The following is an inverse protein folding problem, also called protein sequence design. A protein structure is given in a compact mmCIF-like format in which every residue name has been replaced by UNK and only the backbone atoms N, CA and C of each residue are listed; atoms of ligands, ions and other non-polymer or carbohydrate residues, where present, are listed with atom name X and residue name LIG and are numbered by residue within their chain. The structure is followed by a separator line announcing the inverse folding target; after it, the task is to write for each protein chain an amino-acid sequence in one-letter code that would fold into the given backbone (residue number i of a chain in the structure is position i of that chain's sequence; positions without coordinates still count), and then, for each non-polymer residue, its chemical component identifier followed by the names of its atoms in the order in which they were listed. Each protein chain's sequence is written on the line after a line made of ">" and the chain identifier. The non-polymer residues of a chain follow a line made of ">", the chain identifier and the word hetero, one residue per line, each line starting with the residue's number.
data_IF_829598004690
#
_entry.id   IF_829598004690
#
_cell.length_a   1.000
_cell.length_b   1.000
_cell.length_c   1.000
_cell.angle_alpha   90.00
_cell.angle_beta   90.00
_cell.angle_gamma   90.00
#
_symmetry.space_group_name_H-M   'P 1'
#
loop_
_entity.id
_entity.type
_entity.pdbx_description
1 polymer ?
#
# COMPACT_ATOMS: atom_id res chain seq x y z
N UNK A 1 19.61 -12.06 -12.60
CA UNK A 1 19.25 -11.76 -14.44
C UNK A 1 18.77 -10.29 -14.51
N UNK A 2 18.68 -10.12 -15.67
CA UNK A 2 18.11 -8.65 -16.04
C UNK A 2 17.08 -8.59 -16.42
N UNK A 3 16.08 -7.90 -16.41
CA UNK A 3 14.42 -8.08 -16.99
C UNK A 3 13.64 -9.11 -16.42
N UNK A 4 13.40 -9.94 -14.95
CA UNK A 4 13.07 -10.72 -14.23
C UNK A 4 12.23 -9.98 -13.65
N UNK A 5 10.70 -10.30 -13.99
CA UNK A 5 9.27 -10.59 -13.22
C UNK A 5 9.12 -10.80 -12.13
N UNK A 6 9.65 -11.41 -11.31
CA UNK A 6 9.12 -12.37 -10.09
C UNK A 6 8.14 -12.20 -9.57
N UNK A 7 7.19 -11.60 -10.02
CA UNK A 7 5.64 -11.77 -9.53
C UNK A 7 5.20 -10.57 -8.43
N UNK A 8 6.31 -10.24 -7.90
CA UNK A 8 6.24 -9.25 -7.03
C UNK A 8 5.12 -7.91 -7.78
N UNK A 9 3.90 -7.53 -6.48
CA UNK A 9 3.57 -6.21 -7.01
C UNK A 9 3.73 -5.58 -5.48
N UNK A 10 3.86 -3.98 -5.82
CA UNK A 10 4.09 -2.94 -5.06
C UNK A 10 2.67 -1.67 -5.39
N UNK A 11 2.42 -1.69 -4.21
CA UNK A 11 1.33 -0.52 -4.11
C UNK A 11 1.95 0.90 -3.89
N UNK A 12 1.87 1.89 -4.40
CA UNK A 12 2.43 3.21 -4.00
C UNK A 12 1.02 3.88 -3.93
N UNK A 13 1.01 4.81 -2.85
CA UNK A 13 0.27 5.71 -2.59
C UNK A 13 0.83 6.94 -1.83
N UNK A 14 0.42 7.66 -2.45
CA UNK A 14 0.64 9.71 -2.35
C UNK A 14 -0.58 10.29 -1.80
N UNK A 15 -0.21 10.76 -0.58
CA UNK A 15 -1.35 10.88 -0.03
C UNK A 15 -1.23 12.24 0.49
N UNK A 16 -2.26 13.50 0.88
CA UNK A 16 -2.27 14.36 1.50
C UNK A 16 -3.32 14.11 3.10
N UNK A 17 -2.43 14.58 4.34
CA UNK A 17 -2.86 14.84 5.60
C UNK A 17 -4.21 15.79 5.25
N UNK A 18 -4.88 14.83 6.10
CA UNK A 18 -5.88 16.03 6.30
C UNK A 18 -5.90 16.93 7.50
N UNK A 19 -5.97 18.89 6.85
CA UNK A 19 -6.27 19.47 7.93
C UNK A 19 -6.86 19.19 9.36
N UNK A 20 -6.14 19.39 10.33
CA UNK A 20 -6.13 19.35 11.88
C UNK A 20 -5.96 18.52 12.24
N UNK A 21 -5.67 17.56 11.27
CA UNK A 21 -4.98 15.67 11.74
C UNK A 21 -3.67 16.37 13.13
N UNK A 22 -3.16 15.69 13.97
CA UNK A 22 -2.24 16.17 14.45
C UNK A 22 -1.45 14.98 15.40
N UNK A 23 -2.13 13.61 14.85
CA UNK A 23 -1.71 12.19 15.48
C UNK A 23 -1.13 11.10 14.92
N UNK A 24 -1.05 12.18 13.34
CA UNK A 24 -0.36 11.15 11.95
C UNK A 24 0.35 10.45 12.60
N UNK A 25 1.35 10.87 13.08
CA UNK A 25 3.04 10.02 12.83
C UNK A 25 2.59 8.55 14.07
N UNK A 26 1.80 8.75 15.31
CA UNK A 26 1.35 7.81 16.20
C UNK A 26 0.44 7.19 15.61
N UNK A 27 -0.27 7.31 15.07
CA UNK A 27 -1.58 6.80 14.50
C UNK A 27 -0.67 5.77 13.66
N UNK A 28 0.25 6.05 12.13
CA UNK A 28 0.80 5.54 11.49
C UNK A 28 1.72 4.44 12.78
N UNK A 29 2.36 4.49 13.53
CA UNK A 29 3.39 3.88 14.30
C UNK A 29 2.69 2.83 15.36
N UNK A 30 1.79 3.13 15.68
CA UNK A 30 1.02 2.82 16.69
C UNK A 30 -0.35 2.03 16.18
N UNK A 31 -1.17 2.57 15.34
CA UNK A 31 -2.40 1.45 14.96
C UNK A 31 -1.61 0.79 13.94
N UNK A 32 -1.65 1.45 12.63
CA UNK A 32 -1.60 1.30 11.10
C UNK A 32 -0.36 -0.02 10.65
N UNK A 33 0.79 0.34 11.46
CA UNK A 33 1.68 -0.54 11.53
C UNK A 33 1.74 -1.34 12.02
N UNK A 34 0.89 -1.67 13.41
CA UNK A 34 0.82 -2.67 14.24
C UNK A 34 -0.03 -3.63 13.82
N UNK A 35 -1.38 -2.61 13.92
CA UNK A 35 -2.44 -4.01 13.42
C UNK A 35 -2.02 -4.25 11.84
N UNK A 36 -1.78 -3.87 11.25
CA UNK A 36 -1.21 -4.67 9.82
C UNK A 36 -0.22 -5.62 10.24
N UNK A 37 0.48 -5.40 10.77
CA UNK A 37 1.77 -6.38 11.15
C UNK A 37 1.17 -7.80 12.44
N UNK A 38 0.65 -7.58 13.05
CA UNK A 38 -0.74 -8.04 13.98
C UNK A 38 -1.46 -9.26 13.24
N UNK A 39 -1.70 -9.04 11.52
CA UNK A 39 -2.63 -9.78 10.89
C UNK A 39 -1.49 -10.99 10.40
N UNK A 40 -0.21 -10.98 10.59
CA UNK A 40 0.38 -12.10 9.92
C UNK A 40 0.59 -12.52 8.60
N UNK A 41 0.17 -11.39 7.67
CA UNK A 41 0.33 -11.33 6.20
C UNK A 41 1.57 -11.96 5.54
N UNK A 42 1.70 -13.11 5.92
CA UNK A 42 3.38 -14.10 5.01
C UNK A 42 3.66 -13.16 3.58
N UNK A 43 2.61 -12.61 2.85
CA UNK A 43 3.20 -12.76 1.76
C UNK A 43 3.29 -10.69 1.36
N UNK A 44 3.34 -10.17 2.34
CA UNK A 44 3.37 -8.89 2.68
C UNK A 44 4.76 -8.78 3.09
N UNK A 45 5.42 -8.12 2.48
CA UNK A 45 6.75 -8.28 2.32
C UNK A 45 7.71 -6.98 2.71
N UNK A 46 6.92 -5.84 2.61
CA UNK A 46 7.44 -4.54 2.90
C UNK A 46 6.07 -3.90 3.61
N UNK A 47 5.78 -2.78 4.12
CA UNK A 47 4.89 -2.02 4.40
C UNK A 47 5.34 -0.67 5.18
N UNK A 48 5.52 0.32 4.91
CA UNK A 48 6.61 1.23 4.68
C UNK A 48 5.59 2.82 4.62
N UNK A 49 5.38 3.51 5.48
CA UNK A 49 5.35 5.19 5.47
C UNK A 49 6.21 6.16 5.61
N UNK A 50 6.09 7.03 4.97
CA UNK A 50 7.16 8.26 4.93
C UNK A 50 6.15 9.31 4.99
N UNK A 51 6.70 10.49 5.95
CA UNK A 51 6.02 11.62 6.07
C UNK A 51 7.08 12.57 5.35
N UNK A 52 6.27 13.67 4.70
CA UNK A 52 6.98 14.97 4.44
C UNK A 52 7.22 15.78 5.73
N UNK A 53 8.35 16.78 5.96
CA UNK A 53 9.22 17.16 7.04
C UNK A 53 8.13 17.94 7.88
N UNK A 54 6.73 18.75 7.09
CA UNK A 54 5.89 19.71 7.75
C UNK A 54 4.33 18.54 8.14
N UNK A 55 4.58 17.11 7.50
CA UNK A 55 3.89 15.92 7.93
C UNK A 55 2.20 16.73 6.68
N UNK A 56 2.25 17.54 5.67
CA UNK A 56 1.04 17.39 5.57
C UNK A 56 0.51 16.57 3.87
N UNK A 57 2.05 15.99 4.06
CA UNK A 57 2.19 14.57 2.73
C UNK A 57 2.74 13.09 2.85
N UNK A 58 2.19 12.02 2.92
CA UNK A 58 2.53 10.86 2.84
C UNK A 58 2.39 10.21 2.35
N UNK A 59 3.50 9.10 2.58
CA UNK A 59 3.75 8.10 0.85
C UNK A 59 3.42 6.52 1.88
N UNK A 60 2.70 5.78 1.45
CA UNK A 60 2.55 4.35 1.71
C UNK A 60 3.37 3.36 0.60
N UNK A 61 4.14 2.34 0.78
CA UNK A 61 4.89 1.65 0.13
C UNK A 61 4.63 0.76 0.52
N UNK A 62 3.60 -0.95 -0.01
CA UNK A 62 3.30 -1.93 0.22
C UNK A 62 3.65 -2.96 -0.50
N UNK A 63 4.68 -3.97 -0.68
CA UNK A 63 5.38 -5.01 -1.51
C UNK A 63 4.49 -6.33 -0.92
N UNK A 64 3.78 -7.03 -1.91
CA UNK A 64 3.58 -8.42 -1.64
C UNK A 64 4.46 -9.18 -2.82
N UNK A 65 4.37 -10.58 -2.06
CA UNK A 65 5.12 -11.77 -2.98
C UNK A 65 4.59 -12.03 -4.48
N UNK A 66 3.21 -11.41 -4.45
CA UNK A 66 2.50 -11.70 -5.20
C UNK A 66 1.31 -11.28 -5.14
N UNK A 67 -0.04 -10.74 -6.35
CA UNK A 67 -1.29 -10.42 -6.53
C UNK A 67 -2.05 -11.20 -5.33
N UNK A 68 -2.07 -12.52 -5.12
CA UNK A 68 -2.74 -13.30 -3.69
C UNK A 68 -2.37 -12.46 -2.27
N UNK A 69 -0.98 -12.33 -2.47
CA UNK A 69 -0.88 -11.92 -0.98
C UNK A 69 -1.29 -10.29 -1.12
N UNK A 70 -1.21 -9.20 -2.25
CA UNK A 70 -1.63 -7.83 -2.39
C UNK A 70 -3.67 -8.05 -2.33
N UNK A 71 -4.18 -9.31 -2.56
CA UNK A 71 -5.37 -9.45 -2.33
C UNK A 71 -5.66 -9.93 -0.73
N UNK A 72 -4.85 -10.30 -0.16
CA UNK A 72 -5.05 -10.43 0.95
C UNK A 72 -5.26 -9.49 2.05
N UNK A 73 -4.21 -8.58 1.48
CA UNK A 73 -3.59 -7.02 2.22
C UNK A 73 -5.11 -6.50 2.07
N UNK A 74 -5.46 -6.12 0.99
CA UNK A 74 -7.15 -5.08 0.59
C UNK A 74 -7.82 -5.95 1.55
N UNK A 75 -7.89 -7.05 1.44
CA UNK A 75 -9.36 -7.79 2.33
C UNK A 75 -9.14 -7.48 3.60
N UNK A 76 -8.21 -7.76 4.36
CA UNK A 76 -8.17 -7.26 5.67
C UNK A 76 -8.16 -6.25 6.02
N UNK A 77 -7.78 -4.87 4.88
CA UNK A 77 -8.05 -3.63 5.19
C UNK A 77 -9.63 -3.17 5.39
N UNK A 78 -10.08 -3.85 4.30
CA UNK A 78 -11.83 -3.43 4.02
C UNK A 78 -12.31 -4.14 5.11
N UNK A 79 -12.15 -5.27 5.93
CA UNK A 79 -12.73 -5.40 6.99
C UNK A 79 -12.69 -4.98 8.62
N UNK A 80 -11.55 -4.14 8.82
CA UNK A 80 -10.88 -3.52 10.10
C UNK A 80 -11.01 -2.61 10.11
N UNK A 81 -10.94 -2.23 11.98
CA UNK A 81 -11.55 -0.80 12.17
C UNK A 81 -10.54 0.66 11.15
N UNK A 82 -9.24 -0.33 10.59
CA UNK A 82 -7.65 0.85 10.43
C UNK A 82 -8.83 1.60 9.07
N UNK A 83 -9.53 0.80 8.37
CA UNK A 83 -9.78 1.64 7.20
C UNK A 83 -10.56 3.15 7.69
N UNK A 84 -11.80 3.02 7.99
CA UNK A 84 -12.44 4.71 8.19
C UNK A 84 -11.19 5.08 9.63
N UNK A 85 -10.47 5.06 9.94
CA UNK A 85 -9.52 5.66 10.49
C UNK A 85 -8.50 6.26 9.85
N UNK A 86 -8.05 5.36 8.39
CA UNK A 86 -7.16 6.40 7.20
C UNK A 86 -8.11 7.14 6.59
N UNK A 87 -8.96 6.83 6.34
CA UNK A 87 -10.02 7.39 5.13
C UNK A 87 -10.28 9.07 6.18
N UNK A 88 -10.19 9.04 7.66
CA UNK A 88 -10.13 10.42 8.15
C UNK A 88 -9.29 11.23 8.02
N UNK A 89 -8.12 10.60 8.00
CA UNK A 89 -6.99 10.94 8.16
C UNK A 89 -6.38 11.89 6.86
N UNK A 90 -6.60 10.60 5.39
CA UNK A 90 -5.73 11.12 4.90
C UNK A 90 -6.89 10.85 3.37
N UNK A 91 -6.26 11.97 2.52
CA UNK A 91 -6.94 12.20 0.56
C UNK A 91 -6.06 11.48 0.20
N UNK A 92 -6.32 10.51 -0.63
CA UNK A 92 -5.60 9.94 -1.47
C UNK A 92 -5.61 10.45 -3.10
N UNK A 93 -3.72 11.20 -3.27
CA UNK A 93 -3.69 11.90 -4.61
C UNK A 93 -3.22 11.34 -5.68
N UNK A 94 -2.74 10.41 -5.63
CA UNK A 94 -2.19 9.05 -6.38
C UNK A 94 -2.38 7.58 -6.05
N UNK A 95 -3.04 6.60 -6.64
CA UNK A 95 -2.19 5.21 -6.02
C UNK A 95 -1.62 3.96 -7.30
N UNK A 96 -1.14 3.78 -7.64
CA UNK A 96 0.00 3.34 -8.17
C UNK A 96 -0.01 1.80 -8.15
N UNK A 97 -0.39 1.00 -9.03
CA UNK A 97 0.12 -0.81 -8.83
C UNK A 97 0.90 -1.34 -10.17
N UNK A 98 2.13 -1.19 -9.16
CA UNK A 98 3.57 -2.20 -9.79
C UNK A 98 3.73 -3.54 -10.03
N UNK A 99 3.97 -3.98 -11.43
CA UNK A 99 3.75 -5.89 -11.17
C UNK A 99 2.81 -6.40 -12.24
N UNK A 100 2.21 -7.37 -12.63
CA UNK A 100 1.76 -7.37 -13.35
C UNK A 100 0.50 -8.60 -12.75
N UNK A 101 -0.64 -7.48 -12.22
CA UNK A 101 -1.48 -7.70 -11.21
C UNK A 101 -2.88 -8.91 -11.89
N UNK A 102 -2.62 -9.70 -11.14
CA UNK A 102 -3.97 -10.57 -11.91
C UNK A 102 -5.27 -9.53 -11.82
N UNK A 103 -6.05 -10.75 -13.18
CA UNK A 103 -7.88 -10.15 -13.25
C UNK A 103 -7.95 -9.72 -11.94
N UNK A 104 -8.14 -10.85 -11.01
CA UNK A 104 -8.85 -10.51 -9.62
C UNK A 104 -8.51 -9.36 -8.94
N UNK A 105 -7.16 -9.09 -8.74
CA UNK A 105 -6.83 -8.06 -8.04
C UNK A 105 -6.99 -6.71 -8.68
N UNK A 106 -7.15 -6.81 -10.09
CA UNK A 106 -7.28 -5.67 -11.01
C UNK A 106 -8.87 -5.16 -10.42
N UNK A 107 -10.18 -6.08 -10.91
CA UNK A 107 -11.01 -6.11 -10.57
C UNK A 107 -11.69 -5.46 -8.96
N UNK A 108 -10.49 -6.41 -7.93
CA UNK A 108 -10.93 -6.37 -6.55
C UNK A 108 -10.60 -4.53 -6.37
N UNK A 109 -9.74 -3.79 -6.79
CA UNK A 109 -9.50 -2.47 -6.66
C UNK A 109 -10.01 -1.47 -7.85
N UNK A 110 -10.80 -1.86 -8.66
CA UNK A 110 -11.21 -1.03 -9.59
C UNK A 110 -12.01 0.42 -9.33
N UNK A 111 -12.28 -0.01 -7.94
CA UNK A 111 -13.13 1.56 -7.09
C UNK A 111 -12.35 2.43 -6.92
N UNK A 112 -11.44 1.92 -6.95
CA UNK A 112 -9.96 2.96 -6.51
C UNK A 112 -9.16 4.10 -7.36
N UNK A 113 -9.76 3.17 -8.83
CA UNK A 113 -9.06 3.76 -9.90
C UNK A 113 -7.62 3.49 -10.20
N UNK A 114 -6.95 2.62 -9.52
CA UNK A 114 -5.22 2.74 -9.84
C UNK A 114 -4.69 2.80 -10.54
N UNK A 115 -4.00 3.51 -11.51
CA UNK A 115 -2.47 3.06 -11.95
C UNK A 115 -1.45 2.24 -12.31
N UNK A 116 -1.90 0.96 -13.17
CA UNK A 116 -1.61 -0.21 -13.41
C UNK A 116 -0.38 -0.14 -14.31
N UNK A 117 1.14 -0.11 -13.73
CA UNK A 117 2.11 -0.18 -14.50
C UNK A 117 2.44 -1.76 -14.69
N UNK A 118 2.65 -2.46 -15.48
CA UNK A 118 3.46 -3.76 -15.57
C UNK A 118 4.71 -3.80 -15.85
N UNK A 119 6.04 -4.83 -15.30
CA UNK A 119 6.79 -4.88 -15.71
C UNK A 119 7.72 -4.42 -16.85
N UNK A 120 9.13 -4.05 -17.01
CA UNK A 120 9.57 -3.43 -18.10
C UNK A 120 10.67 -3.95 -18.46
N UNK A 121 11.17 -4.18 -17.18
CA UNK A 121 12.51 -4.67 -17.14
C UNK A 121 13.30 -3.31 -15.87
N UNK A 122 14.30 -4.14 -15.66
CA UNK A 122 14.81 -3.95 -14.34
C UNK A 122 15.67 -5.00 -13.43
N UNK A 123 16.31 -5.37 -12.44
CA UNK A 123 17.09 -6.10 -11.52
C UNK A 123 16.45 -5.56 -10.05
N UNK A 124 16.73 -6.65 -9.73
CA UNK A 124 16.98 -6.88 -7.97
C UNK A 124 17.94 -7.16 -7.35
N UNK A 125 18.65 -7.14 -6.63
CA UNK A 125 20.01 -7.81 -5.96
C UNK A 125 19.17 -8.29 -4.58
N UNK A 126 19.85 -9.40 -3.92
CA UNK A 126 18.95 -9.85 -2.58
C UNK A 126 20.31 -9.76 -1.63
#
# INVERSE_FOLDING_TARGET
>A
MLNNDDGTITFILQMAVAPATDDVESWISERSSRVTFEFEEMKTLRFEWFLSSDKTKATLIEVFDDSEGALTRFNNLISSPIAPEWMDRFEVESFTVLGDASLELREALASMEPDFRAFSGGFTRA
#
